data_IF_269321298573
#
_entry.id   IF_269321298573
#
_cell.length_a   1.000
_cell.length_b   1.000
_cell.length_c   1.000
_cell.angle_alpha   90.00
_cell.angle_beta   90.00
_cell.angle_gamma   90.00
#
_symmetry.space_group_name_H-M   'P 1'
#
loop_
_entity.id
_entity.type
_entity.pdbx_description
1 polymer ?
#
# COMPACT_ATOMS: atom_id res chain seq x y z
N UNK A 1 2.53 9.37 3.34
CA UNK A 1 2.57 7.65 3.30
C UNK A 1 3.80 7.31 2.83
N UNK A 2 4.15 7.62 1.45
CA UNK A 2 5.30 6.92 1.04
C UNK A 2 6.68 7.03 2.11
N UNK A 3 7.05 7.74 2.88
CA UNK A 3 7.73 7.71 4.68
C UNK A 3 7.41 6.46 5.41
N UNK A 4 6.60 5.85 5.19
CA UNK A 4 6.01 4.62 6.13
C UNK A 4 6.86 3.56 5.36
N UNK A 5 6.47 3.51 4.41
CA UNK A 5 7.30 2.58 3.25
C UNK A 5 8.64 2.70 3.48
N UNK A 6 9.15 3.37 3.20
CA UNK A 6 10.74 4.04 3.60
C UNK A 6 11.28 3.96 4.87
N UNK A 7 10.42 4.04 6.04
CA UNK A 7 11.22 4.18 7.26
C UNK A 7 10.78 2.75 8.25
N UNK A 8 9.43 2.09 7.84
CA UNK A 8 8.92 1.11 8.46
C UNK A 8 9.41 -0.65 8.52
N UNK A 9 10.22 -1.06 8.81
CA UNK A 9 11.18 -2.27 8.41
C UNK A 9 10.29 -3.40 7.91
N UNK A 10 9.36 -3.32 8.27
CA UNK A 10 8.20 -5.24 7.44
C UNK A 10 7.06 -4.35 7.03
N UNK A 11 6.74 -5.08 6.09
CA UNK A 11 5.97 -4.75 5.32
C UNK A 11 4.35 -4.70 6.54
N UNK A 12 4.57 -5.65 6.85
CA UNK A 12 3.38 -5.98 8.32
C UNK A 12 2.82 -5.08 8.56
N UNK A 13 3.93 -4.10 9.36
CA UNK A 13 3.80 -2.90 10.34
C UNK A 13 3.24 -1.58 9.26
N UNK A 14 4.28 -1.97 8.36
CA UNK A 14 3.73 -1.22 7.05
C UNK A 14 1.98 -0.81 6.84
N UNK A 15 1.71 -2.14 6.34
CA UNK A 15 -0.09 -2.29 6.07
C UNK A 15 -0.50 -1.97 7.60
N UNK A 16 0.06 -2.59 8.77
CA UNK A 16 -0.82 -2.12 9.44
C UNK A 16 -1.06 -0.88 9.83
N UNK A 17 -0.26 0.04 9.97
CA UNK A 17 0.07 1.38 10.16
C UNK A 17 -0.89 2.39 9.34
N UNK A 18 -0.80 1.77 8.17
CA UNK A 18 -1.40 2.51 6.76
C UNK A 18 -3.06 2.24 7.36
N UNK A 19 -3.23 1.06 7.39
CA UNK A 19 -4.76 0.42 7.29
C UNK A 19 -5.64 1.56 8.80
N UNK A 20 -4.69 1.53 10.04
CA UNK A 20 -4.56 2.15 11.08
C UNK A 20 -5.41 3.67 10.85
N UNK A 21 -4.30 4.63 9.95
CA UNK A 21 -4.59 5.80 9.34
C UNK A 21 -5.88 6.13 8.60
N UNK A 22 -5.67 5.27 7.31
CA UNK A 22 -6.74 5.45 6.35
C UNK A 22 -8.28 4.84 6.78
N UNK A 23 -8.29 4.13 7.82
CA UNK A 23 -9.68 3.85 8.83
C UNK A 23 -10.18 5.09 9.32
N UNK A 24 -9.73 6.36 9.55
CA UNK A 24 -10.31 7.17 10.04
C UNK A 24 -10.77 8.27 9.35
N UNK A 25 -11.49 9.10 9.27
CA UNK A 25 -12.05 10.12 9.15
C UNK A 25 -11.16 10.80 8.61
N UNK A 26 -9.97 11.32 9.22
CA UNK A 26 -9.13 12.30 8.77
C UNK A 26 -7.47 11.66 8.86
N UNK A 27 -7.38 11.30 7.76
CA UNK A 27 -6.11 10.15 7.83
C UNK A 27 -4.39 11.01 7.78
N UNK A 28 -4.77 12.17 7.08
CA UNK A 28 -3.64 13.34 6.84
C UNK A 28 -3.29 13.46 8.59
N UNK A 29 -3.95 13.59 9.81
CA UNK A 29 -4.16 13.29 11.23
C UNK A 29 -3.83 12.70 11.88
N UNK A 30 -3.52 11.48 11.47
CA UNK A 30 -3.55 10.34 13.00
C UNK A 30 -2.26 9.49 12.70
N UNK A 31 -1.16 9.69 11.61
CA UNK A 31 0.30 9.08 12.16
C UNK A 31 0.88 8.74 13.24
N UNK A 32 0.11 9.84 14.23
CA UNK A 32 0.90 10.23 15.88
C UNK A 32 0.37 9.05 16.74
N UNK A 33 -0.86 9.33 16.89
CA UNK A 33 -2.03 8.28 17.23
C UNK A 33 -2.22 7.10 16.90
N UNK A 34 -1.63 6.59 15.63
CA UNK A 34 -1.63 5.17 14.87
C UNK A 34 0.15 4.40 15.10
N UNK A 35 0.71 5.74 14.76
CA UNK A 35 2.10 4.85 15.38
C UNK A 35 1.86 4.55 16.68
N UNK A 36 1.81 4.98 18.30
CA UNK A 36 1.42 4.74 19.41
C UNK A 36 0.53 3.82 19.44
N UNK A 37 -0.57 3.38 19.04
CA UNK A 37 -1.19 2.44 19.27
C UNK A 37 -0.53 0.91 18.28
N UNK A 38 0.27 1.46 17.77
CA UNK A 38 1.25 -0.14 17.39
C UNK A 38 2.60 -0.35 17.82
N UNK A 39 3.23 0.67 18.68
CA UNK A 39 4.43 0.87 19.49
C UNK A 39 5.42 1.42 18.69
N UNK A 40 5.12 2.17 17.52
CA UNK A 40 5.65 2.74 16.13
C UNK A 40 6.53 4.23 16.63
N UNK A 41 7.85 4.49 16.52
CA UNK A 41 8.39 5.80 16.57
C UNK A 41 7.98 6.37 15.27
N UNK A 42 6.76 7.27 15.52
CA UNK A 42 6.47 8.18 14.65
C UNK A 42 7.25 9.60 14.13
N UNK A 43 7.61 9.86 14.90
CA UNK A 43 8.62 11.26 14.45
C UNK A 43 9.91 11.30 13.44
N UNK A 44 10.19 10.29 13.10
CA UNK A 44 11.13 10.21 11.86
C UNK A 44 10.28 10.29 10.74
N UNK A 45 9.22 9.67 10.75
CA UNK A 45 8.14 9.32 9.59
C UNK A 45 7.52 10.90 9.59
N UNK A 46 6.99 11.26 10.50
CA UNK A 46 6.24 12.89 10.07
C UNK A 46 7.56 13.85 9.95
N UNK A 47 8.98 13.61 10.29
CA UNK A 47 9.81 14.72 9.67
C UNK A 47 10.14 14.27 8.27
N UNK A 48 10.09 12.74 8.34
CA UNK A 48 10.12 12.62 6.57
C UNK A 48 8.96 13.35 5.47
N UNK A 49 7.82 13.16 6.01
CA UNK A 49 6.87 13.64 5.36
C UNK A 49 6.65 14.88 5.07
N UNK A 50 7.39 16.19 5.91
CA UNK A 50 7.48 17.37 5.58
C UNK A 50 8.78 17.98 4.90
N UNK A 51 9.64 16.80 4.21
CA UNK A 51 11.18 16.74 3.35
C UNK A 51 10.95 16.94 2.50
N UNK A 52 12.31 17.78 1.82
CA UNK A 52 12.20 17.25 0.52
C UNK A 52 12.89 15.63 0.43
N UNK A 53 13.23 15.04 0.89
CA UNK A 53 13.52 13.43 0.71
C UNK A 53 11.79 12.69 0.43
N UNK A 54 10.86 13.43 1.30
CA UNK A 54 9.44 12.52 1.21
C UNK A 54 8.96 13.06 -0.21
N UNK A 55 9.06 14.22 -0.67
CA UNK A 55 8.76 14.67 -1.69
C UNK A 55 9.20 14.18 -3.02
N UNK A 56 10.85 13.80 -2.97
CA UNK A 56 11.55 12.20 -3.83
C UNK A 56 10.59 11.26 -3.51
N UNK A 57 10.73 10.88 -2.89
CA UNK A 57 9.17 9.60 -2.52
C UNK A 57 8.24 9.30 -3.82
N UNK A 58 7.79 10.26 -3.36
CA UNK A 58 6.45 10.82 -3.63
C UNK A 58 6.52 10.88 -5.14
N UNK A 59 7.58 11.50 -5.90
CA UNK A 59 8.00 11.98 -6.85
C UNK A 59 8.37 10.20 -7.45
N UNK A 60 9.00 9.50 -7.29
CA UNK A 60 9.30 8.09 -7.83
C UNK A 60 7.89 7.45 -7.73
N UNK A 61 6.93 7.24 -6.82
CA UNK A 61 6.03 6.83 -6.92
C UNK A 61 5.14 7.25 -8.03
N UNK A 62 4.77 8.47 -7.91
CA UNK A 62 4.03 8.89 -9.31
C UNK A 62 4.68 8.64 -10.45
N UNK A 63 6.18 8.17 -10.62
CA UNK A 63 7.06 7.48 -11.82
C UNK A 63 6.57 6.23 -12.27
N UNK A 64 6.25 5.40 -10.83
CA UNK A 64 6.19 3.70 -11.33
C UNK A 64 4.06 4.22 -11.11
N UNK A 65 3.68 4.65 -11.11
CA UNK A 65 2.65 4.94 -11.60
C UNK A 65 1.96 5.02 -12.97
N UNK A 66 2.99 6.31 -12.87
CA UNK A 66 2.99 6.44 -15.19
C UNK A 66 3.17 5.86 -15.80
N UNK A 67 4.70 4.40 -15.60
CA UNK A 67 4.84 3.65 -15.78
C UNK A 67 4.01 2.02 -16.25
N UNK A 68 2.92 2.07 -15.12
CA UNK A 68 1.47 1.13 -15.73
C UNK A 68 1.11 1.14 -16.90
N UNK A 69 1.09 -0.44 -17.59
CA UNK A 69 0.47 -0.52 -18.61
C UNK A 69 -0.45 -1.74 -18.52
N UNK A 70 -1.56 -1.29 -19.43
CA UNK A 70 -2.76 0.19 -19.43
C UNK A 70 -2.33 1.01 -18.94
N UNK A 71 -2.52 2.12 -19.11
CA UNK A 71 -2.61 3.10 -18.45
C UNK A 71 -3.75 3.17 -17.57
N UNK A 72 -3.41 3.27 -15.94
CA UNK A 72 -4.44 3.29 -15.15
C UNK A 72 -5.29 4.55 -15.26
N UNK A 73 -6.72 4.53 -14.75
CA UNK A 73 -8.00 5.02 -15.10
C UNK A 73 -8.47 4.94 -13.98
N UNK A 74 -8.41 4.40 -12.89
CA UNK A 74 -8.94 4.46 -11.69
C UNK A 74 -8.26 4.47 -10.22
N UNK A 75 -8.89 4.80 -8.91
CA UNK A 75 -7.75 5.01 -8.02
C UNK A 75 -8.84 3.89 -7.00
N UNK A 76 -8.84 2.71 -6.21
CA UNK A 76 -7.57 1.89 -6.33
C UNK A 76 -7.80 1.06 -7.52
N UNK A 77 -5.72 1.26 -7.83
CA UNK A 77 -5.42 0.17 -8.81
C UNK A 77 -4.97 -1.11 -7.51
N UNK A 78 -5.56 -2.24 -8.22
CA UNK A 78 -4.44 -3.79 -8.08
C UNK A 78 -3.65 -4.38 -9.25
N UNK A 79 -2.33 -4.27 -9.15
CA UNK A 79 -1.49 -5.78 -10.57
C UNK A 79 -1.39 -6.80 -9.46
N UNK A 80 -1.84 -7.88 -9.82
CA UNK A 80 -1.32 -8.85 -9.86
C UNK A 80 0.41 -9.36 -10.56
N UNK A 81 1.23 -9.77 -9.56
CA UNK A 81 2.72 -9.96 -10.22
C UNK A 81 3.39 -9.27 -11.07
N UNK A 82 2.78 -7.54 -10.98
CA UNK A 82 3.33 -6.68 -11.52
C UNK A 82 2.44 -6.53 -13.16
N UNK A 83 1.52 -7.22 -12.70
CA UNK A 83 0.44 -7.02 -14.36
C UNK A 83 -0.42 -6.16 -14.04
N UNK A 84 -1.35 -5.39 -14.66
CA UNK A 84 -2.24 -4.40 -14.43
C UNK A 84 -3.84 -5.01 -15.44
N UNK A 85 -4.71 -5.38 -15.40
CA UNK A 85 -5.79 -5.89 -16.14
C UNK A 85 -6.55 -4.90 -15.77
N UNK A 86 -7.86 -4.47 -16.65
CA UNK A 86 -8.93 -4.03 -16.08
C UNK A 86 -10.14 -4.79 -15.70
N UNK A 87 -10.38 -5.76 -16.08
CA UNK A 87 -11.29 -6.86 -15.77
C UNK A 87 -11.03 -7.95 -14.71
N UNK A 88 -9.78 -8.02 -14.37
CA UNK A 88 -9.32 -8.64 -13.41
C UNK A 88 -9.18 -7.56 -11.76
N UNK A 89 -9.32 -6.46 -12.27
CA UNK A 89 -9.32 -5.30 -10.95
C UNK A 89 -10.64 -5.13 -10.37
N UNK A 90 -11.61 -5.84 -11.07
CA UNK A 90 -13.14 -5.27 -10.13
C UNK A 90 -12.83 -7.02 -9.57
N UNK A 91 -12.85 -8.18 -10.05
CA UNK A 91 -12.57 -9.05 -9.02
C UNK A 91 -11.88 -9.05 -7.79
N UNK A 92 -10.54 -8.35 -8.44
CA UNK A 92 -9.63 -7.90 -7.33
C UNK A 92 -10.13 -6.70 -5.88
N UNK A 93 -10.82 -6.16 -6.65
CA UNK A 93 -11.32 -5.21 -5.13
C UNK A 93 -12.76 -5.90 -4.34
N UNK A 94 -13.04 -6.61 -5.33
CA UNK A 94 -14.13 -7.62 -4.15
C UNK A 94 -13.31 -8.87 -3.64
N UNK A 95 -12.70 -9.46 -4.36
CA UNK A 95 -12.39 -10.80 -3.61
C UNK A 95 -10.69 -11.10 -3.88
N UNK A 96 -9.86 -9.93 -3.27
CA UNK A 96 -8.27 -10.07 -3.65
C UNK A 96 -7.57 -11.58 -2.76
N UNK A 97 -8.40 -12.34 -2.43
CA UNK A 97 -7.70 -14.02 -1.67
C UNK A 97 -7.99 -14.64 -2.88
N UNK A 98 -8.97 -14.59 -3.39
CA UNK A 98 -9.26 -15.70 -4.32
C UNK A 98 -8.32 -15.33 -5.94
N UNK A 99 -8.14 -14.06 -6.09
CA UNK A 99 -7.42 -13.42 -7.25
C UNK A 99 -5.67 -14.24 -6.67
N UNK A 100 -5.43 -13.96 -5.64
CA UNK A 100 -3.84 -14.51 -5.17
C UNK A 100 -4.49 -15.75 -5.14
N UNK A 101 -4.88 -16.65 -4.52
CA UNK A 101 -4.89 -17.79 -4.80
C UNK A 101 -4.85 -18.63 -6.56
N UNK A 102 -5.78 -18.06 -7.20
CA UNK A 102 -5.86 -18.09 -8.67
C UNK A 102 -4.37 -17.85 -9.75
N UNK A 103 -3.88 -17.32 -9.26
CA UNK A 103 -2.47 -16.16 -9.66
C UNK A 103 -1.17 -17.32 -9.59
N UNK A 104 -1.41 -18.15 -7.78
CA UNK A 104 -0.50 -18.77 -7.19
C UNK A 104 -0.64 -20.12 -8.24
N UNK A 105 1.45 -20.24 -8.47
CA UNK A 105 1.39 -21.24 -9.05
C UNK A 105 2.53 -22.21 -8.28
N UNK A 106 2.36 -22.39 -7.06
CA UNK A 106 2.69 -23.14 -6.17
C UNK A 106 1.50 -24.04 -5.44
N UNK A 107 2.32 -25.15 -4.76
CA UNK A 107 1.04 -26.07 -3.99
C UNK A 107 0.25 -25.25 -3.13
N UNK A 108 -1.25 -25.65 -3.33
CA UNK A 108 -2.07 -24.92 -3.20
C UNK A 108 -2.20 -24.28 -1.41
N UNK A 109 -2.11 -23.37 -1.06
CA UNK A 109 -2.12 -22.90 0.48
C UNK A 109 -3.62 -23.64 0.68
N UNK A 110 -3.58 -23.24 2.33
CA UNK A 110 -4.77 -23.83 3.62
C UNK A 110 -5.74 -23.03 2.86
N UNK A 111 -5.45 -21.17 2.77
CA UNK A 111 -6.26 -20.03 2.78
C UNK A 111 -6.74 -20.13 1.37
N UNK A 112 -6.68 -20.99 0.79
CA UNK A 112 -7.10 -20.80 -1.18
C UNK A 112 -8.08 -22.17 -0.69
N UNK A 113 -8.50 -22.73 0.06
CA UNK A 113 -9.04 -24.07 0.11
C UNK A 113 -10.05 -24.18 0.09
#
# INVERSE_FOLDING_TARGET
MACIEHLVPTTTQQVQLLHCMMSKSYPAYTLEPCGKELGLDWTPIAQCSGSTHGSGLLYKNGVRTAALQPRITFIPTITLDGRYDQFQLRSSLTNLQQQVCEAYQGPRHQACI
#
